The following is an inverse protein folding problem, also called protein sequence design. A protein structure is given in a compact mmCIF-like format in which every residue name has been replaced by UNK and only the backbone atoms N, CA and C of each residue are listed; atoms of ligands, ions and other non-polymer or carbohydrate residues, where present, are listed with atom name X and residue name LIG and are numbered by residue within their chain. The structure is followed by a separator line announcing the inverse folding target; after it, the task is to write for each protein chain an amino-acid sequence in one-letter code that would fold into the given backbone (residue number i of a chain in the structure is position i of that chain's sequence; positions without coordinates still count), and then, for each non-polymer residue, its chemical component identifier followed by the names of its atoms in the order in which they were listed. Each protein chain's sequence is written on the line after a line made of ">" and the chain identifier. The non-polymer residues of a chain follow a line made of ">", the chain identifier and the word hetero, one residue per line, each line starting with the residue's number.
data_IF_881919079397
#
_entry.id   IF_881919079397
#
_cell.length_a   1.000
_cell.length_b   1.000
_cell.length_c   1.000
_cell.angle_alpha   90.00
_cell.angle_beta   90.00
_cell.angle_gamma   90.00
#
_symmetry.space_group_name_H-M   'P 1'
#
loop_
_entity.id
_entity.type
_entity.pdbx_description
1 polymer ?
#
# COMPACT_ATOMS: atom_id res chain seq x y z
N UNK A 1 21.34 -0.47 -3.74
CA UNK A 1 20.92 -1.76 -4.09
C UNK A 1 22.01 -2.09 -2.09
N UNK A 2 23.26 -1.91 -2.26
CA UNK A 2 23.96 -1.85 -0.62
C UNK A 2 23.43 -1.44 0.16
N UNK A 3 23.24 0.15 0.27
CA UNK A 3 22.57 0.70 1.59
C UNK A 3 21.31 0.23 1.72
N UNK A 4 20.42 -0.28 0.46
CA UNK A 4 18.97 -0.57 1.60
C UNK A 4 18.94 -1.95 1.72
N UNK A 5 20.05 -2.96 1.24
CA UNK A 5 20.36 -4.30 2.33
C UNK A 5 20.80 -4.29 3.28
N UNK A 6 21.39 -3.18 3.30
CA UNK A 6 21.86 -2.54 4.78
C UNK A 6 21.25 -2.36 5.64
N UNK A 7 19.99 -1.35 5.18
CA UNK A 7 18.81 -0.41 5.95
C UNK A 7 18.01 -1.67 6.03
N UNK A 8 17.58 -2.78 5.87
CA UNK A 8 16.64 -4.34 5.92
C UNK A 8 17.02 -4.75 7.02
N UNK A 9 18.68 -4.86 6.58
CA UNK A 9 19.30 -5.77 8.01
C UNK A 9 19.31 -5.47 8.75
N UNK A 10 19.91 -4.00 9.16
CA UNK A 10 19.42 -3.15 10.15
C UNK A 10 18.16 -3.43 10.87
N UNK A 11 17.45 -2.81 10.50
CA UNK A 11 15.81 -3.12 10.67
C UNK A 11 15.09 -4.30 11.15
N UNK A 12 15.51 -5.33 10.77
CA UNK A 12 15.79 -6.86 11.36
C UNK A 12 17.04 -7.12 12.10
N UNK A 13 17.87 -6.22 12.41
CA UNK A 13 18.44 -6.37 13.80
C UNK A 13 18.59 -5.69 14.94
N UNK A 14 18.02 -4.58 14.86
CA UNK A 14 17.27 -4.09 16.20
C UNK A 14 16.31 -4.44 17.34
N UNK A 15 16.07 -5.52 17.21
CA UNK A 15 15.16 -5.50 18.70
C UNK A 15 14.88 -6.79 19.13
N UNK A 16 14.41 -7.13 20.39
CA UNK A 16 14.01 -8.17 21.06
C UNK A 16 13.03 -9.45 20.60
N UNK A 17 11.75 -9.00 19.84
CA UNK A 17 11.71 -9.93 19.22
C UNK A 17 11.74 -10.70 17.92
N UNK A 18 12.91 -11.81 17.66
CA UNK A 18 13.44 -11.46 16.65
C UNK A 18 12.70 -12.87 15.27
N UNK A 19 11.72 -13.63 16.41
CA UNK A 19 10.44 -14.17 15.09
C UNK A 19 9.75 -13.61 14.54
N UNK A 20 9.41 -13.03 14.59
CA UNK A 20 7.76 -11.95 13.66
C UNK A 20 8.80 -11.80 12.58
N UNK A 21 10.02 -10.91 12.74
CA UNK A 21 10.71 -10.07 11.69
C UNK A 21 11.43 -11.23 10.59
N UNK A 22 11.75 -12.39 11.21
CA UNK A 22 12.24 -13.62 10.53
C UNK A 22 11.05 -13.77 9.40
N UNK A 23 9.76 -14.05 9.75
CA UNK A 23 8.46 -14.77 9.17
C UNK A 23 8.38 -13.54 8.36
N UNK A 24 8.29 -12.21 8.17
CA UNK A 24 8.43 -11.50 7.25
C UNK A 24 9.28 -11.28 6.29
N UNK A 25 10.57 -11.48 6.85
CA UNK A 25 11.63 -11.33 5.87
C UNK A 25 11.40 -12.88 4.75
N UNK A 26 11.29 -13.81 5.28
CA UNK A 26 11.00 -15.20 4.64
C UNK A 26 10.13 -15.20 4.03
N UNK A 27 8.47 -14.40 4.37
CA UNK A 27 7.58 -14.22 3.24
C UNK A 27 8.08 -13.01 2.15
N UNK A 28 9.08 -12.26 2.17
CA UNK A 28 9.29 -11.35 0.72
C UNK A 28 9.90 -12.53 0.10
N UNK A 29 11.34 -13.11 0.35
CA UNK A 29 11.64 -14.39 -0.01
C UNK A 29 10.99 -15.53 -0.85
N UNK A 30 10.05 -15.60 -0.39
CA UNK A 30 8.68 -17.15 -0.61
C UNK A 30 8.41 -16.17 -1.83
N UNK A 31 8.00 -15.07 -1.58
CA UNK A 31 6.98 -14.34 -3.04
C UNK A 31 7.59 -14.11 -4.15
N UNK A 32 9.17 -13.52 -4.04
CA UNK A 32 9.92 -13.29 -4.72
C UNK A 32 10.04 -14.90 -5.42
N UNK A 33 10.70 -15.99 -4.62
CA UNK A 33 10.66 -17.32 -5.42
C UNK A 33 9.62 -18.01 -6.13
N UNK A 34 8.39 -17.72 -5.32
CA UNK A 34 7.12 -17.95 -6.70
C UNK A 34 6.94 -17.37 -7.32
N UNK A 35 6.93 -15.92 -7.61
CA UNK A 35 7.09 -15.37 -8.94
C UNK A 35 8.05 -15.93 -9.47
N UNK A 36 9.37 -16.18 -9.57
CA UNK A 36 10.41 -16.95 -10.11
C UNK A 36 10.04 -18.28 -10.64
N UNK A 37 9.26 -18.62 -9.75
CA UNK A 37 8.67 -20.60 -9.74
C UNK A 37 7.59 -20.61 -11.28
N UNK A 38 6.58 -19.44 -11.41
CA UNK A 38 5.48 -19.14 -12.11
C UNK A 38 5.93 -18.56 -13.14
N UNK A 39 7.10 -18.01 -13.26
CA UNK A 39 7.59 -17.35 -14.61
C UNK A 39 8.31 -18.30 -15.54
N UNK A 40 7.52 -18.16 -17.23
CA UNK A 40 8.06 -19.02 -18.04
C UNK A 40 9.24 -18.79 -18.56
N UNK A 41 10.07 -17.71 -18.17
CA UNK A 41 11.23 -17.12 -18.64
C UNK A 41 12.40 -16.69 -17.64
N UNK A 42 12.35 -17.53 -16.62
CA UNK A 42 13.06 -17.65 -15.29
C UNK A 42 14.65 -17.12 -15.56
N UNK A 43 15.51 -16.70 -16.94
CA UNK A 43 16.89 -15.96 -17.03
C UNK A 43 16.58 -14.99 -17.86
N UNK A 44 15.16 -14.69 -18.46
CA UNK A 44 15.30 -13.21 -18.58
C UNK A 44 14.71 -12.04 -17.91
N UNK A 45 14.70 -12.42 -16.42
CA UNK A 45 14.25 -11.31 -15.22
C UNK A 45 15.52 -10.60 -15.40
N UNK A 46 15.21 -9.19 -15.73
CA UNK A 46 15.74 -8.00 -15.88
C UNK A 46 16.10 -7.66 -14.18
N UNK A 47 17.07 -8.67 -13.25
CA UNK A 47 17.02 -8.25 -11.79
C UNK A 47 17.04 -7.24 -11.13
N UNK A 48 17.87 -6.08 -11.91
CA UNK A 48 17.92 -4.71 -11.67
C UNK A 48 16.35 -3.64 -11.92
N UNK A 49 15.35 -3.94 -12.29
CA UNK A 49 13.65 -4.07 -12.54
C UNK A 49 13.41 -4.60 -11.25
N UNK A 50 13.82 -5.60 -10.92
CA UNK A 50 12.79 -5.93 -9.73
C UNK A 50 13.61 -5.60 -8.48
N UNK A 51 14.61 -5.38 -8.01
CA UNK A 51 15.44 -4.97 -7.36
C UNK A 51 14.91 -3.40 -6.80
N UNK A 52 15.28 -2.79 -7.96
CA UNK A 52 14.92 -1.06 -8.03
C UNK A 52 13.68 -1.24 -7.32
N UNK A 53 12.34 -1.54 -8.21
CA UNK A 53 10.79 -1.63 -7.71
C UNK A 53 10.94 -1.74 -6.79
N UNK A 54 11.45 -2.93 -5.83
CA UNK A 54 11.46 -3.59 -4.71
C UNK A 54 11.89 -2.22 -3.84
N UNK A 55 13.18 -1.77 -4.05
CA UNK A 55 13.53 -1.11 -2.88
C UNK A 55 13.19 0.50 -2.99
N UNK A 56 11.97 1.04 -4.25
CA UNK A 56 11.47 1.92 -3.98
C UNK A 56 10.86 1.67 -3.42
N UNK A 57 9.98 0.70 -2.79
CA UNK A 57 8.55 0.12 -2.30
C UNK A 57 9.21 0.68 -1.10
N UNK A 58 10.36 0.02 -0.48
CA UNK A 58 10.51 0.01 0.85
C UNK A 58 11.11 1.29 1.06
N UNK A 59 11.79 2.06 0.33
CA UNK A 59 11.82 3.75 -0.05
C UNK A 59 11.23 4.02 1.15
N UNK A 60 9.56 4.22 0.07
CA UNK A 60 8.62 4.85 0.24
C UNK A 60 8.20 4.87 1.65
N UNK A 61 7.82 3.40 1.90
CA UNK A 61 7.59 2.79 3.42
C UNK A 61 7.88 3.65 4.43
N UNK A 62 9.39 3.39 4.13
CA UNK A 62 9.91 3.99 5.66
C UNK A 62 10.01 5.55 5.43
N UNK A 63 10.00 6.27 4.21
CA UNK A 63 10.07 7.59 4.54
C UNK A 63 8.74 7.99 5.26
N UNK A 64 7.46 7.57 5.04
CA UNK A 64 6.35 8.07 5.27
C UNK A 64 5.99 7.51 6.54
N UNK A 65 6.86 6.39 7.10
CA UNK A 65 5.99 5.59 8.05
C UNK A 65 7.10 6.20 9.28
N UNK A 66 8.57 6.72 9.24
CA UNK A 66 9.39 6.80 10.10
C UNK A 66 9.82 8.31 10.20
N UNK A 67 9.56 9.21 9.17
CA UNK A 67 9.50 10.47 9.27
C UNK A 67 7.78 11.51 9.33
N UNK A 68 8.16 12.48 10.39
CA UNK A 68 7.46 13.23 11.10
C UNK A 68 6.48 14.06 9.96
N UNK A 69 7.17 14.39 9.02
CA UNK A 69 7.02 15.05 7.58
C UNK A 69 6.07 14.25 6.59
N UNK A 70 6.34 13.02 6.06
CA UNK A 70 5.81 11.72 5.83
C UNK A 70 4.27 11.38 6.48
N UNK A 71 4.89 11.29 7.59
CA UNK A 71 2.97 10.86 8.14
C UNK A 71 2.15 12.44 8.52
N UNK A 72 2.42 13.30 8.34
CA UNK A 72 1.50 14.70 7.80
C UNK A 72 0.87 15.02 6.40
N UNK A 73 1.91 14.70 5.74
CA UNK A 73 1.56 14.49 4.31
C UNK A 73 0.74 13.11 4.28
N UNK A 74 0.35 12.29 4.18
CA UNK A 74 -0.09 11.31 4.16
C UNK A 74 -1.09 11.44 5.06
N UNK A 75 -1.70 12.44 6.29
CA UNK A 75 -2.76 12.43 6.86
C UNK A 75 -3.59 13.60 6.23
N UNK A 76 -2.98 15.06 5.77
CA UNK A 76 -3.32 15.65 4.70
C UNK A 76 -4.21 14.89 3.28
N UNK A 77 -3.36 14.18 2.88
CA UNK A 77 -4.28 13.03 1.93
C UNK A 77 -4.99 12.76 2.69
N UNK A 78 -5.41 12.04 3.40
CA UNK A 78 -6.11 11.23 4.32
C UNK A 78 -7.75 12.14 4.24
N UNK A 79 -7.69 12.95 5.33
CA UNK A 79 -8.49 13.98 5.22
C UNK A 79 -8.87 14.32 3.92
N UNK A 80 -8.24 15.50 2.75
CA UNK A 80 -8.80 15.90 1.66
C UNK A 80 -9.24 14.37 0.64
N UNK A 81 -9.18 13.17 0.73
CA UNK A 81 -9.55 12.01 0.21
C UNK A 81 -11.15 11.74 1.54
N UNK A 82 -11.14 12.15 2.62
CA UNK A 82 -12.70 12.00 3.47
C UNK A 82 -13.00 13.19 3.33
N UNK A 83 -12.63 14.34 2.56
CA UNK A 83 -13.49 15.66 2.27
C UNK A 83 -14.58 15.29 0.74
N UNK A 84 -13.40 14.92 0.07
CA UNK A 84 -14.38 13.67 -1.13
C UNK A 84 -15.10 12.90 -0.95
N UNK A 85 -15.01 12.11 0.31
CA UNK A 85 -15.79 11.04 0.41
C UNK A 85 -17.47 11.74 0.30
N UNK A 86 -17.09 12.84 1.28
CA UNK A 86 -17.96 13.60 2.21
C UNK A 86 -19.30 14.19 1.19
N UNK A 87 -18.21 14.57 -0.37
CA UNK A 87 -19.74 14.86 -1.27
C UNK A 87 -20.19 13.92 -2.21
N UNK A 88 -19.82 13.05 -2.05
CA UNK A 88 -19.49 11.31 -2.73
C UNK A 88 -21.39 11.03 -1.83
N UNK A 89 -21.11 11.43 -0.69
CA UNK A 89 -22.27 11.14 -0.06
C UNK A 89 -23.34 11.56 -0.20
N UNK A 90 -22.90 13.01 -0.27
CA UNK A 90 -23.92 14.16 -0.09
C UNK A 90 -25.03 13.82 -1.79
N UNK A 91 -23.56 13.55 -3.02
CA UNK A 91 -24.78 12.91 -4.17
C UNK A 91 -25.43 11.54 -3.88
N UNK A 92 -25.05 10.70 -3.18
CA UNK A 92 -25.39 9.65 -3.13
C UNK A 92 -26.86 9.79 -2.23
N UNK A 93 -26.63 10.60 -1.36
CA UNK A 93 -28.62 10.69 -0.79
C UNK A 93 -29.27 11.53 -1.54
N UNK A 94 -29.20 12.50 -2.87
CA UNK A 94 -29.62 13.12 -3.76
C UNK A 94 -30.34 12.27 -4.94
N UNK A 95 -29.36 11.41 -5.53
CA UNK A 95 -30.08 10.65 -6.30
C UNK A 95 -30.46 8.95 -5.43
N UNK A 96 -30.31 8.34 -4.12
CA UNK A 96 -31.03 7.26 -3.98
C UNK A 96 -31.76 8.22 -2.65
N UNK A 97 -31.70 8.81 -2.07
CA UNK A 97 -32.90 9.53 -1.09
C UNK A 97 -32.42 9.21 0.55
N UNK A 98 -32.98 9.30 1.72
CA UNK A 98 -32.32 9.05 3.17
C UNK A 98 -32.38 7.31 3.12
N UNK A 99 -32.88 6.51 2.67
CA UNK A 99 -32.99 5.08 2.74
C UNK A 99 -31.43 4.60 2.67
N UNK A 100 -30.86 4.72 1.48
CA UNK A 100 -29.53 4.99 1.36
C UNK A 100 -28.23 4.14 2.31
N UNK A 101 -28.83 4.12 3.44
CA UNK A 101 -27.56 3.54 5.06
C UNK A 101 -28.36 1.75 4.74
N UNK A 102 -29.75 1.67 4.15
CA UNK A 102 -30.34 0.21 3.90
C UNK A 102 -29.20 -0.85 3.35
N UNK A 103 -28.77 -0.50 2.19
CA UNK A 103 -27.81 -1.22 1.45
C UNK A 103 -26.60 -0.61 1.53
N UNK A 104 -25.63 -0.73 2.43
CA UNK A 104 -24.43 0.37 2.33
C UNK A 104 -23.24 0.33 1.46
N UNK A 105 -23.22 -1.19 0.51
CA UNK A 105 -22.72 -1.51 -0.37
C UNK A 105 -22.72 -0.96 -1.64
N UNK A 106 -24.18 -1.13 -2.28
CA UNK A 106 -24.62 -0.36 -3.14
C UNK A 106 -24.60 1.23 -3.34
N UNK A 107 -24.80 1.61 -2.61
CA UNK A 107 -25.60 3.27 -2.40
C UNK A 107 -24.43 3.55 -1.99
N UNK A 108 -23.77 3.33 -1.17
CA UNK A 108 -22.63 4.12 -0.54
C UNK A 108 -20.70 4.16 -1.37
N UNK A 109 -20.96 2.74 -1.48
CA UNK A 109 -19.27 2.47 -1.75
C UNK A 109 -19.47 2.67 -3.96
N UNK A 110 -20.31 2.34 -4.51
CA UNK A 110 -20.09 2.41 -6.09
C UNK A 110 -20.38 3.96 -6.86
N UNK A 111 -21.21 4.77 -6.05
CA UNK A 111 -21.13 6.15 -6.01
C UNK A 111 -19.78 7.24 -5.70
N UNK A 112 -18.68 6.35 -4.87
CA UNK A 112 -17.68 7.11 -4.85
C UNK A 112 -16.59 6.45 -6.21
N UNK A 113 -16.70 5.40 -6.69
CA UNK A 113 -15.92 4.79 -7.68
C UNK A 113 -16.21 5.50 -8.87
N UNK A 114 -17.88 6.15 -9.19
CA UNK A 114 -18.51 6.90 -10.22
C UNK A 114 -17.87 8.54 -10.26
N UNK A 115 -17.62 8.98 -8.96
CA UNK A 115 -17.05 10.27 -8.86
C UNK A 115 -15.73 10.82 -9.23
N UNK A 116 -15.08 9.32 -8.95
CA UNK A 116 -13.81 9.25 -9.11
C UNK A 116 -13.30 9.19 -10.35
N UNK A 117 -14.39 8.36 -11.20
CA UNK A 117 -14.16 8.48 -12.16
C UNK A 117 -14.04 9.10 -13.48
N UNK A 118 -15.38 10.05 -13.21
CA UNK A 118 -15.93 11.12 -13.65
C UNK A 118 -14.61 12.14 -13.82
#
# INVERSE_FOLDING_TARGET
>A
VGAAVVVCLQMAAEGPHRTCRLQSLLGIFALLGFSTLVSRRRRGIPWQLVLSGFLAQFYMGYVVMRTTAGYRAFQSLGDATSRFLSFADVGSEFVFGPNYAEHMFAFKVLPVGIFFAA
#
